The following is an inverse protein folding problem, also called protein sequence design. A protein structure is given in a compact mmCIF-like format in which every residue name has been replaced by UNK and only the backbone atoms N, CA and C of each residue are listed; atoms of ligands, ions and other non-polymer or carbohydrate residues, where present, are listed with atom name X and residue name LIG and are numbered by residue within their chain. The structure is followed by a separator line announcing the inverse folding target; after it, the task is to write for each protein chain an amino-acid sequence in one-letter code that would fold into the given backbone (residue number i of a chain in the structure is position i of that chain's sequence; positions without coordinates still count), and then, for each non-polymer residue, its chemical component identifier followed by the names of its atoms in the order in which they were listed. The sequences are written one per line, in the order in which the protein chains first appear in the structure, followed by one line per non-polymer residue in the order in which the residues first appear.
data_IF_036488096625
#
_entry.id   IF_036488096625
#
_cell.length_a   1.000
_cell.length_b   1.000
_cell.length_c   1.000
_cell.angle_alpha   90.00
_cell.angle_beta   90.00
_cell.angle_gamma   90.00
#
_symmetry.space_group_name_H-M   'P 1'
#
loop_
_entity.id
_entity.type
_entity.pdbx_description
1 polymer ?
#
# COMPACT_ATOMS: atom_id res chain seq x y z
N UNK A 1 -15.97 -7.00 24.17
CA UNK A 1 -15.49 -7.65 23.21
C UNK A 1 -15.11 -5.92 22.24
N UNK A 2 -13.61 -5.81 22.59
CA UNK A 2 -12.70 -4.48 22.13
C UNK A 2 -13.33 -4.92 20.35
N UNK A 3 -14.39 -3.76 19.75
CA UNK A 3 -14.19 -3.89 18.30
C UNK A 3 -13.39 -2.62 18.01
N UNK A 4 -13.05 -2.93 16.51
CA UNK A 4 -12.12 -2.19 15.99
C UNK A 4 -13.22 -0.87 15.68
N UNK A 5 -12.78 0.64 15.93
CA UNK A 5 -13.71 2.00 15.39
C UNK A 5 -13.18 2.57 14.51
N UNK A 6 -11.72 2.76 14.17
CA UNK A 6 -11.23 2.95 13.09
C UNK A 6 -9.48 2.33 12.55
N UNK A 7 -9.04 2.61 11.71
CA UNK A 7 -8.34 1.71 10.77
C UNK A 7 -6.90 2.94 10.41
N UNK A 8 -5.90 3.16 11.02
CA UNK A 8 -5.03 3.56 10.60
C UNK A 8 -3.72 3.06 10.03
N UNK A 9 -3.06 3.53 8.59
CA UNK A 9 -2.61 2.38 7.88
C UNK A 9 -1.26 3.96 7.33
N UNK A 10 -0.33 3.00 7.91
CA UNK A 10 0.84 4.08 6.83
C UNK A 10 1.16 3.82 5.24
N UNK A 11 1.39 4.61 4.41
CA UNK A 11 2.25 4.84 3.47
C UNK A 11 3.19 4.68 3.18
N UNK A 12 3.89 3.82 2.05
CA UNK A 12 5.11 4.18 1.18
C UNK A 12 5.14 5.23 0.24
N UNK A 13 3.60 5.59 -0.44
CA UNK A 13 3.40 6.74 -0.82
C UNK A 13 2.00 6.75 -1.71
N UNK A 14 1.53 8.44 -2.46
CA UNK A 14 0.35 8.38 -2.58
C UNK A 14 0.40 8.82 -4.15
N UNK A 15 -0.09 8.16 -5.21
CA UNK A 15 -0.50 8.45 -6.26
C UNK A 15 -0.82 9.77 -6.67
N UNK A 16 -1.40 9.82 -8.07
CA UNK A 16 -1.81 11.20 -8.17
C UNK A 16 -3.04 10.98 -8.77
N UNK A 17 -3.67 9.78 -8.90
CA UNK A 17 -5.04 8.70 -8.84
C UNK A 17 -5.96 8.66 -7.46
N UNK A 18 -5.20 9.40 -6.48
CA UNK A 18 -5.54 9.07 -4.92
C UNK A 18 -5.25 7.49 -4.65
N UNK A 19 -4.64 6.33 -5.42
CA UNK A 19 -4.32 5.48 -4.76
C UNK A 19 -2.96 5.46 -4.04
N UNK A 20 -3.14 4.78 -2.65
CA UNK A 20 -1.87 4.63 -1.56
C UNK A 20 -1.30 3.56 -2.15
N UNK A 21 0.40 3.41 -2.15
CA UNK A 21 0.72 2.11 -1.99
C UNK A 21 1.36 2.24 -0.62
N UNK A 22 1.41 0.51 -0.21
CA UNK A 22 1.43 0.44 1.25
C UNK A 22 2.26 -1.04 0.86
N UNK A 23 2.05 -1.78 2.15
CA UNK A 23 3.38 -3.39 1.93
C UNK A 23 1.57 -4.21 1.39
N UNK A 24 2.04 -5.27 1.42
CA UNK A 24 1.44 -6.20 1.12
C UNK A 24 -0.17 -6.68 2.04
N UNK A 25 -1.08 -6.56 1.47
CA UNK A 25 -1.84 -6.63 2.62
C UNK A 25 -3.02 -5.55 3.02
N UNK A 26 -2.34 -4.33 2.56
CA UNK A 26 -2.73 -3.10 3.59
C UNK A 26 -4.00 -2.38 2.66
N UNK A 27 -4.23 -2.85 1.01
CA UNK A 27 -5.39 -3.30 0.42
C UNK A 27 -6.91 -3.96 0.97
N UNK A 28 -6.42 -5.21 1.58
CA UNK A 28 -7.27 -5.98 2.15
C UNK A 28 -8.21 -5.66 3.20
N UNK A 29 -7.05 -5.16 4.10
CA UNK A 29 -7.93 -4.53 5.35
C UNK A 29 -8.77 -3.09 4.98
N UNK A 30 -8.25 -2.17 4.38
CA UNK A 30 -8.84 -1.01 4.04
C UNK A 30 -9.78 -1.47 3.58
N UNK A 31 -9.99 -2.74 2.67
CA UNK A 31 -11.22 -3.00 2.07
C UNK A 31 -12.20 -3.42 2.88
N UNK A 32 -11.83 -4.42 3.86
CA UNK A 32 -12.32 -4.77 5.43
C UNK A 32 -13.09 -3.90 6.04
N UNK A 33 -12.41 -3.17 6.13
CA UNK A 33 -12.48 -1.90 6.92
C UNK A 33 -13.94 -1.05 6.67
N UNK A 34 -13.31 -1.22 5.54
CA UNK A 34 -14.61 0.16 4.25
C UNK A 34 -16.11 -1.29 4.26
N UNK A 35 -15.85 -2.06 4.43
CA UNK A 35 -17.22 -2.95 4.04
C UNK A 35 -17.83 -3.10 5.81
N UNK A 36 -17.51 -2.82 6.64
CA UNK A 36 -17.79 -2.73 8.11
C UNK A 36 -18.60 -1.06 8.36
N UNK A 37 -18.05 -0.47 7.90
CA UNK A 37 -18.01 1.31 7.80
C UNK A 37 -17.54 1.57 8.37
N UNK A 38 -15.74 1.13 8.76
CA UNK A 38 -15.05 1.22 9.74
C UNK A 38 -13.91 2.73 8.52
N UNK A 39 -13.77 3.92 9.45
CA UNK A 39 -12.56 4.91 8.72
C UNK A 39 -11.88 4.33 8.74
N UNK A 40 -11.27 4.51 7.56
CA UNK A 40 -9.59 3.92 7.22
C UNK A 40 -8.79 6.03 6.96
N UNK A 41 -7.98 5.98 7.41
CA UNK A 41 -6.93 7.02 7.91
C UNK A 41 -5.90 6.68 7.30
N UNK A 42 -5.41 7.12 6.34
CA UNK A 42 -3.52 7.08 6.03
C UNK A 42 -2.77 7.80 6.04
N UNK A 43 -1.62 8.18 7.11
CA UNK A 43 -0.62 8.54 7.34
C UNK A 43 0.47 8.52 6.58
N UNK A 44 0.68 9.78 5.53
CA UNK A 44 1.30 9.75 4.80
C UNK A 44 2.28 10.84 4.00
N UNK A 45 3.13 11.38 4.59
CA UNK A 45 3.90 12.25 4.24
C UNK A 45 4.08 13.07 2.83
N UNK A 46 3.90 14.12 2.81
CA UNK A 46 3.56 14.99 1.11
C UNK A 46 4.76 14.76 0.32
N UNK A 47 5.90 14.70 0.98
CA UNK A 47 7.36 14.40 0.04
C UNK A 47 7.08 12.88 -0.53
N UNK A 48 6.18 12.07 -0.34
CA UNK A 48 6.15 10.58 -0.84
C UNK A 48 5.42 10.26 -1.72
N UNK A 49 4.34 11.70 -2.08
CA UNK A 49 3.48 11.95 -3.20
C UNK A 49 4.04 11.24 -4.55
N UNK A 50 3.68 11.06 -5.36
CA UNK A 50 4.04 10.59 -6.81
C UNK A 50 2.75 11.53 -8.08
N UNK A 51 3.08 11.89 -9.06
CA UNK A 51 2.72 12.30 -10.36
C UNK A 51 2.62 11.01 -10.72
N UNK A 52 2.86 9.70 -10.68
CA UNK A 52 2.62 8.43 -11.00
C UNK A 52 1.07 8.48 -10.94
N UNK A 53 0.56 7.14 -11.73
CA UNK A 53 -1.04 6.42 -11.52
C UNK A 53 -0.49 5.33 -11.63
N UNK A 54 -1.66 4.19 -11.22
CA UNK A 54 -1.23 3.00 -11.01
C UNK A 54 -2.83 2.20 -10.45
N UNK A 55 -3.42 1.25 -11.58
CA UNK A 55 -4.59 0.75 -11.26
C UNK A 55 -4.06 -0.68 -10.71
N UNK A 56 -3.05 -1.55 -10.64
CA UNK A 56 -3.20 -2.70 -10.47
C UNK A 56 -1.86 -2.75 -9.06
N UNK A 57 -2.03 -3.51 -8.37
CA UNK A 57 -0.49 -3.78 -7.38
C UNK A 57 0.30 -4.46 -8.34
N UNK A 58 0.55 -5.28 -9.56
CA UNK A 58 1.39 -6.06 -10.10
C UNK A 58 2.57 -4.91 -10.69
N UNK A 59 1.76 -3.72 -11.96
CA UNK A 59 2.51 -3.47 -13.13
C UNK A 59 4.07 -2.95 -12.08
N UNK A 60 3.95 -2.38 -11.12
CA UNK A 60 4.77 -1.73 -10.45
C UNK A 60 5.31 -2.63 -9.45
N UNK A 61 5.99 -2.96 -8.67
CA UNK A 61 6.09 -3.43 -7.54
C UNK A 61 8.01 -3.70 -7.56
N UNK A 62 8.06 -4.07 -5.96
CA UNK A 62 9.10 -4.94 -5.57
C UNK A 62 8.70 -6.75 -5.20
N UNK A 63 9.36 -7.53 -5.64
CA UNK A 63 9.76 -8.80 -5.62
C UNK A 63 10.27 -9.32 -4.32
N UNK A 64 9.91 -10.03 -3.71
CA UNK A 64 10.63 -10.17 -2.38
C UNK A 64 11.29 -12.08 -2.40
N UNK A 65 12.23 -11.96 -1.78
CA UNK A 65 12.36 -13.92 -1.52
C UNK A 65 11.22 -14.48 -1.63
N UNK A 66 11.53 -15.02 -2.88
CA UNK A 66 10.44 -16.30 -3.17
C UNK A 66 10.83 -17.55 -1.94
N UNK A 67 12.33 -17.66 -1.42
CA UNK A 67 12.04 -18.69 -0.89
C UNK A 67 12.19 -18.58 1.12
N UNK A 68 11.55 -17.30 1.07
CA UNK A 68 11.18 -16.63 2.12
C UNK A 68 9.61 -17.27 2.67
N UNK A 69 8.75 -17.39 1.38
CA UNK A 69 7.36 -18.80 0.97
C UNK A 69 7.50 -19.53 1.45
N UNK A 70 9.13 -20.50 1.51
CA UNK A 70 9.52 -22.05 1.85
C UNK A 70 9.35 -21.90 3.45
N UNK A 71 9.33 -20.88 4.13
CA UNK A 71 9.98 -21.52 5.44
C UNK A 71 8.83 -21.12 5.81
N UNK A 72 8.03 -22.18 6.82
CA UNK A 72 6.74 -22.13 8.07
C UNK A 72 7.42 -22.20 9.26
N UNK A 73 6.99 -20.45 10.10
CA UNK A 73 7.91 -20.32 11.23
C UNK A 73 7.22 -21.32 12.41
N UNK A 74 8.11 -22.15 12.99
CA UNK A 74 8.28 -23.04 14.04
C UNK A 74 7.48 -24.61 13.75
N UNK A 75 7.74 -24.20 12.72
CA UNK A 75 7.37 -25.90 11.46
C UNK A 75 8.36 -25.89 10.59
N UNK A 76 9.68 -26.36 10.83
CA UNK A 76 10.74 -26.94 9.87
C UNK A 76 10.36 -28.32 9.59
N UNK A 77 9.74 -29.37 9.56
CA UNK A 77 9.21 -30.74 9.04
C UNK A 77 8.30 -29.92 7.89
N UNK A 78 7.89 -28.76 7.75
CA UNK A 78 6.89 -28.43 6.18
C UNK A 78 7.89 -27.81 5.28
N UNK A 79 8.53 -28.42 4.03
CA UNK A 79 9.18 -28.52 3.65
C UNK A 79 8.54 -28.59 1.95
N UNK A 80 7.69 -28.87 2.11
CA UNK A 80 7.55 -28.91 0.16
C UNK A 80 7.67 -28.16 -0.96
N UNK A 81 8.08 -26.87 -0.39
CA UNK A 81 8.55 -25.62 -0.98
C UNK A 81 10.18 -25.78 -1.58
N UNK A 82 10.97 -26.43 -1.38
CA UNK A 82 12.37 -26.15 -1.00
C UNK A 82 12.68 -26.21 -2.39
N UNK A 83 12.18 -27.23 -2.82
CA UNK A 83 12.58 -27.17 -4.73
C UNK A 83 11.56 -27.11 -5.49
N UNK A 84 11.11 -25.83 -4.94
CA UNK A 84 9.96 -25.44 -6.36
C UNK A 84 10.53 -24.94 -7.76
N UNK A 85 12.01 -24.47 -7.87
CA UNK A 85 12.47 -23.97 -8.56
C UNK A 85 12.63 -25.69 -9.96
N UNK A 86 12.76 -26.90 -9.42
CA UNK A 86 12.58 -27.78 -9.84
C UNK A 86 11.69 -28.25 -10.53
N UNK A 87 10.21 -27.77 -10.41
CA UNK A 87 9.04 -28.52 -10.80
C UNK A 87 8.66 -27.55 -11.92
N UNK A 88 8.44 -27.83 -12.78
CA UNK A 88 8.08 -27.07 -14.54
C UNK A 88 6.78 -25.93 -14.67
N UNK A 89 5.82 -26.40 -13.43
CA UNK A 89 4.65 -25.35 -13.34
C UNK A 89 4.37 -24.96 -12.06
N UNK A 90 5.33 -24.78 -11.80
CA UNK A 90 5.19 -24.15 -9.66
C UNK A 90 6.16 -22.67 -9.97
N UNK A 91 5.70 -22.09 -9.58
CA UNK A 91 6.43 -20.57 -9.29
C UNK A 91 5.88 -19.77 -8.05
N UNK A 92 7.19 -19.25 -7.11
CA UNK A 92 6.59 -18.60 -6.29
C UNK A 92 6.48 -16.87 -6.24
N UNK A 93 5.49 -16.07 -5.41
CA UNK A 93 5.77 -14.95 -6.09
C UNK A 93 5.14 -14.18 -4.41
N UNK A 94 6.29 -13.53 -3.83
CA UNK A 94 6.65 -12.79 -3.05
C UNK A 94 6.24 -11.36 -3.47
N UNK A 95 4.91 -10.45 -3.58
CA UNK A 95 4.96 -9.04 -4.27
C UNK A 95 5.22 -8.54 -2.25
N UNK A 96 6.04 -7.20 -2.70
CA UNK A 96 6.19 -6.23 -1.15
C UNK A 96 5.23 -5.03 -0.96
N UNK A 97 4.50 -4.71 -1.78
CA UNK A 97 3.33 -3.58 -2.04
C UNK A 97 2.45 -4.09 -2.13
N UNK A 98 1.25 -3.39 -1.83
CA UNK A 98 -0.14 -3.62 -2.27
C UNK A 98 -0.48 -1.62 -2.98
N UNK A 99 -1.82 -1.77 -3.31
CA UNK A 99 -2.11 -0.77 -4.04
C UNK A 99 -3.91 -0.49 -3.70
N UNK A 100 -3.99 0.64 -2.77
CA UNK A 100 -5.16 0.94 -2.14
C UNK A 100 -5.93 1.72 -2.65
N UNK A 101 -6.98 1.26 -3.36
CA UNK A 101 -7.95 2.57 -4.07
C UNK A 101 -8.18 3.54 -2.77
N UNK A 102 -8.77 4.72 -3.66
CA UNK A 102 -8.92 5.92 -2.94
C UNK A 102 -10.49 5.60 -2.31
N UNK A 103 -11.35 5.02 -2.72
CA UNK A 103 -12.61 4.85 -2.71
C UNK A 103 -12.55 4.07 -1.62
N UNK A 104 -11.62 3.21 -0.44
CA UNK A 104 -11.29 2.52 0.41
C UNK A 104 -10.44 3.74 1.55
N UNK A 105 -9.95 4.57 1.27
CA UNK A 105 -9.80 5.86 2.02
C UNK A 105 -10.36 6.83 2.12
N UNK A 106 -10.59 6.75 3.58
CA UNK A 106 -11.46 7.86 3.82
C UNK A 106 -10.75 8.90 4.29
N UNK A 107 -9.49 9.65 4.81
CA UNK A 107 -9.04 10.53 4.65
C UNK A 107 -7.13 10.17 4.71
N UNK A 108 -6.51 11.02 3.76
CA UNK A 108 -4.97 11.02 3.97
C UNK A 108 -4.34 12.29 5.25
N UNK A 109 -4.22 11.77 6.19
CA UNK A 109 -3.50 12.43 7.24
C UNK A 109 -1.86 12.82 6.69
N UNK A 110 -1.42 14.33 6.97
CA UNK A 110 0.01 14.63 6.06
C UNK A 110 0.41 15.56 7.48
N UNK A 111 1.17 16.37 6.98
CA UNK A 111 1.96 17.50 7.57
C UNK A 111 0.99 18.75 7.47
N UNK A 112 0.48 18.78 6.36
CA UNK A 112 -0.41 19.86 5.60
C UNK A 112 -1.74 20.09 5.96
N UNK A 113 -2.00 19.40 7.11
CA UNK A 113 -3.43 18.92 7.51
C UNK A 113 -3.99 17.28 7.06
N UNK A 114 -5.36 17.55 6.81
CA UNK A 114 -5.76 16.18 6.59
C UNK A 114 -7.12 16.47 5.11
N UNK A 115 -6.25 15.42 4.18
CA UNK A 115 -7.17 15.94 2.58
C UNK A 115 -7.16 14.85 1.99
N UNK A 116 -8.57 14.41 1.40
CA UNK A 116 -9.23 13.75 1.05
C UNK A 116 -8.22 13.13 -0.36
N UNK A 117 -7.93 11.76 -0.59
CA UNK A 117 -7.21 11.34 -1.69
C UNK A 117 -7.03 11.85 -3.09
N UNK A 118 -8.32 12.45 -3.21
CA UNK A 118 -8.49 13.10 -4.72
C UNK A 118 -7.38 14.67 -4.83
N UNK A 119 -7.05 14.87 -3.47
CA UNK A 119 -6.30 16.38 -3.25
C UNK A 119 -5.05 15.86 -3.55
N UNK A 120 -4.25 14.59 -3.39
CA UNK A 120 -2.67 14.43 -3.63
C UNK A 120 -2.52 15.12 -5.19
N UNK A 121 -2.82 15.48 -6.14
CA UNK A 121 -2.15 16.02 -7.40
C UNK A 121 -2.41 17.46 -6.90
N UNK A 122 -3.19 18.58 -5.96
CA UNK A 122 -3.24 19.35 -5.77
C UNK A 122 -2.00 19.95 -4.94
N UNK A 123 -1.79 18.99 -3.79
CA UNK A 123 -0.57 19.04 -3.40
C UNK A 123 0.70 19.18 -3.60
N UNK A 124 1.24 18.10 -4.40
CA UNK A 124 1.98 18.00 -5.74
C UNK A 124 2.04 19.33 -6.89
N UNK A 125 0.89 19.99 -7.07
CA UNK A 125 1.22 21.06 -7.60
C UNK A 125 1.83 22.14 -6.93
N UNK A 126 1.67 22.18 -6.01
CA UNK A 126 1.85 23.59 -5.11
C UNK A 126 2.94 23.47 -4.61
N UNK A 127 3.92 21.85 -4.24
CA UNK A 127 5.06 21.51 -4.24
C UNK A 127 5.87 22.29 -5.59
N UNK A 128 5.54 21.68 -6.46
CA UNK A 128 6.33 22.33 -8.08
C UNK A 128 6.25 23.60 -8.50
N UNK A 129 5.48 24.73 -7.57
CA UNK A 129 5.48 26.32 -7.84
C UNK A 129 6.29 26.04 -6.33
N UNK A 130 7.19 25.76 -6.31
CA UNK A 130 8.44 26.66 -5.48
C UNK A 130 8.41 28.20 -5.81
N UNK A 131 8.72 28.77 -4.12
CA UNK A 131 8.43 30.24 -4.26
C UNK A 131 9.27 30.75 -5.55
N UNK A 132 8.56 31.88 -6.48
CA UNK A 132 8.77 32.36 -7.40
C UNK A 132 10.21 33.32 -6.62
N UNK A 133 11.38 33.13 -7.52
CA UNK A 133 12.85 33.07 -6.35
C UNK A 133 12.24 34.85 -6.52
N UNK A 134 12.22 35.66 -5.37
CA UNK A 134 12.85 37.21 -5.32
C UNK A 134 13.63 37.29 -4.91
#
# INVERSE_FOLDING_TARGET
SIQVTTVFLGAASALANGTVVSRVGTAAVAATANAFNIPVVVCCETYKFSHRVQLDAITHNELGDPDALCEVKNRPDVNDLRNWNDLQNLRLLNLRYDAVQDKYITMIATEVGMIPASSVPVILREYNTGPSLL
#
